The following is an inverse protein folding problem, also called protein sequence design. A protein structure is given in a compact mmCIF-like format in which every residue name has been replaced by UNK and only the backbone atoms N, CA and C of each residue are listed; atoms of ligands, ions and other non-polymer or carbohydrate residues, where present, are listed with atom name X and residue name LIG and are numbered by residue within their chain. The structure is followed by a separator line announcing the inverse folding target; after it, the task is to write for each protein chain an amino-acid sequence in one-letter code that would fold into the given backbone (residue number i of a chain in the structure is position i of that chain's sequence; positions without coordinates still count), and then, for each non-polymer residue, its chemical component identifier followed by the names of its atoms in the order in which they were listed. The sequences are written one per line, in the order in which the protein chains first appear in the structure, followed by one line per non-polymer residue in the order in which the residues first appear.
data_IF_607225259947
#
_entry.id   IF_607225259947
#
_cell.length_a   1.000
_cell.length_b   1.000
_cell.length_c   1.000
_cell.angle_alpha   90.00
_cell.angle_beta   90.00
_cell.angle_gamma   90.00
#
_symmetry.space_group_name_H-M   'P 1'
#
loop_
_entity.id
_entity.type
_entity.pdbx_description
1 polymer ?
#
# COMPACT_ATOMS: atom_id res chain seq x y z
N UNK A 1 14.71 -0.46 -18.71
CA UNK A 1 13.59 0.06 -17.14
C UNK A 1 14.30 1.20 -16.53
N UNK A 2 12.97 2.07 -16.40
CA UNK A 2 14.06 3.22 -15.60
C UNK A 2 13.77 3.25 -13.99
N UNK A 3 14.69 2.92 -13.39
CA UNK A 3 14.59 2.48 -12.27
C UNK A 3 13.82 3.97 -11.20
N UNK A 4 13.79 4.87 -11.72
CA UNK A 4 13.46 6.24 -10.57
C UNK A 4 11.96 6.49 -9.83
N UNK A 5 10.96 5.14 -10.34
CA UNK A 5 10.18 5.67 -9.68
C UNK A 5 9.75 3.70 -9.19
N UNK A 6 9.19 3.90 -8.07
CA UNK A 6 8.17 2.58 -7.39
C UNK A 6 6.86 2.96 -7.45
N UNK A 7 5.87 2.26 -7.86
CA UNK A 7 4.40 2.30 -7.70
C UNK A 7 4.37 1.69 -6.26
N UNK A 8 3.82 2.51 -5.51
CA UNK A 8 3.17 1.93 -4.56
C UNK A 8 1.70 1.70 -4.33
N UNK A 9 1.15 0.21 -4.44
CA UNK A 9 -0.24 0.21 -4.41
C UNK A 9 -0.90 -0.86 -2.91
N UNK A 10 -2.33 -1.01 -3.09
CA UNK A 10 -2.75 -1.55 -1.44
C UNK A 10 -4.01 -2.76 -3.08
N UNK A 11 -4.22 -3.74 -1.64
CA UNK A 11 -4.92 -4.53 -2.35
C UNK A 11 -6.48 -3.88 -2.60
N UNK A 12 -7.34 -4.28 -3.08
CA UNK A 12 -8.60 -3.94 -4.00
C UNK A 12 -9.68 -4.24 -2.17
N UNK A 13 -9.35 -5.40 -1.76
CA UNK A 13 -10.05 -6.29 -0.72
C UNK A 13 -8.81 -6.40 -0.05
N UNK A 14 -8.57 -5.96 1.68
CA UNK A 14 -7.60 -6.11 2.63
C UNK A 14 -7.66 -7.13 3.02
N UNK A 15 -8.33 -8.11 3.42
CA UNK A 15 -8.70 -9.05 3.76
C UNK A 15 -8.52 -10.36 2.60
N UNK A 16 -8.94 -10.67 1.77
CA UNK A 16 -8.80 -11.14 0.61
C UNK A 16 -7.65 -11.38 -0.21
N UNK A 17 -7.36 -9.97 -0.52
CA UNK A 17 -6.23 -9.54 -1.92
C UNK A 17 -5.48 -10.15 -1.10
N UNK A 18 -4.15 -10.40 0.04
CA UNK A 18 -2.80 -11.07 0.46
C UNK A 18 -3.44 -12.76 0.29
N UNK A 19 -4.60 -13.13 0.58
CA UNK A 19 -4.91 -14.19 0.65
C UNK A 19 -4.54 -14.90 -0.77
N UNK A 20 -4.96 -14.27 -1.44
CA UNK A 20 -5.25 -14.59 -3.27
C UNK A 20 -3.53 -15.54 -4.31
N UNK A 21 -3.31 -16.28 -4.31
CA UNK A 21 -2.44 -16.80 -5.15
C UNK A 21 -2.02 -15.76 -6.56
N UNK A 22 -0.64 -15.54 -6.62
CA UNK A 22 -0.59 -14.30 -7.20
C UNK A 22 -0.12 -15.22 -8.68
N UNK A 23 -0.56 -14.43 -10.20
CA UNK A 23 -1.07 -15.24 -11.35
C UNK A 23 0.41 -14.55 -12.08
N UNK A 24 1.45 -14.91 -12.35
CA UNK A 24 2.65 -14.50 -13.30
C UNK A 24 2.34 -13.98 -14.15
N UNK A 25 3.03 -12.06 -14.30
CA UNK A 25 2.64 -11.46 -15.10
C UNK A 25 1.37 -10.77 -14.91
N UNK A 26 0.49 -10.70 -13.92
CA UNK A 26 -0.90 -9.94 -13.32
C UNK A 26 -0.54 -9.70 -11.74
N UNK A 27 0.96 -9.37 -11.64
CA UNK A 27 1.20 -9.03 -10.28
C UNK A 27 0.16 -7.62 -10.28
N UNK A 28 -0.45 -6.66 -10.53
CA UNK A 28 -1.19 -5.64 -10.36
C UNK A 28 -2.79 -5.72 -10.09
N UNK A 29 -3.28 -7.26 -10.57
CA UNK A 29 -4.50 -7.56 -10.27
C UNK A 29 -4.96 -7.65 -9.11
N UNK A 30 -6.32 -7.30 -8.88
CA UNK A 30 -6.50 -7.11 -7.77
C UNK A 30 -6.28 -5.85 -6.73
N UNK A 31 -5.11 -4.89 -7.08
CA UNK A 31 -4.67 -4.00 -6.46
C UNK A 31 -4.87 -2.57 -7.09
N UNK A 32 -4.98 -1.68 -6.05
CA UNK A 32 -5.57 -0.31 -6.61
C UNK A 32 -4.37 0.38 -6.16
N UNK A 33 -4.03 1.42 -7.13
CA UNK A 33 -2.50 2.68 -6.98
C UNK A 33 -2.89 3.07 -5.78
N UNK A 34 -1.94 3.43 -4.57
CA UNK A 34 -2.16 4.89 -4.22
C UNK A 34 -1.85 5.75 -4.49
N UNK A 35 -2.51 6.88 -4.61
CA UNK A 35 -2.38 8.06 -5.29
C UNK A 35 -0.69 9.04 -4.97
N UNK A 36 -0.44 9.66 -5.60
CA UNK A 36 0.86 10.47 -5.96
C UNK A 36 0.80 11.53 -4.84
N UNK A 37 -0.54 11.93 -3.94
CA UNK A 37 -0.61 13.28 -3.21
C UNK A 37 -1.22 12.49 -1.85
N UNK A 38 -0.89 11.15 -1.43
CA UNK A 38 -1.60 10.57 -0.19
C UNK A 38 -0.22 10.72 0.75
N UNK A 39 -0.85 10.78 1.84
CA UNK A 39 0.08 11.42 2.83
C UNK A 39 -0.23 10.14 3.78
N UNK A 40 0.94 9.73 4.51
CA UNK A 40 1.01 9.12 6.17
C UNK A 40 2.00 9.21 6.76
N UNK A 41 0.43 8.94 8.05
CA UNK A 41 1.00 9.79 9.40
C UNK A 41 1.22 8.46 10.57
N UNK A 42 2.26 8.24 11.02
CA UNK A 42 2.50 7.70 12.10
C UNK A 42 2.26 7.50 13.41
N UNK A 43 1.52 7.04 14.20
CA UNK A 43 1.19 6.82 15.37
C UNK A 43 2.30 6.23 16.54
N UNK A 44 3.53 6.36 17.25
CA UNK A 44 3.92 5.63 17.75
C UNK A 44 3.05 4.98 19.18
N UNK A 45 2.49 5.57 19.99
CA UNK A 45 1.88 5.60 20.66
C UNK A 45 0.05 4.55 20.54
N UNK A 46 -0.45 4.60 19.17
CA UNK A 46 -0.81 3.73 19.02
C UNK A 46 -1.07 2.59 18.52
N UNK A 47 0.47 2.51 17.45
CA UNK A 47 1.32 1.41 16.67
C UNK A 47 0.45 1.52 15.45
N UNK A 48 0.35 2.71 14.89
CA UNK A 48 -0.75 2.60 13.49
C UNK A 48 -0.05 3.58 12.74
N UNK A 49 -0.60 3.16 11.74
CA UNK A 49 0.00 4.02 10.21
C UNK A 49 -1.17 4.35 9.33
N UNK A 50 -1.54 6.16 9.91
CA UNK A 50 -2.97 5.96 8.62
C UNK A 50 -2.18 6.57 7.79
N UNK A 51 -3.36 6.13 6.33
CA UNK A 51 -2.61 6.71 5.40
C UNK A 51 -4.07 7.81 4.91
N UNK A 52 -4.06 9.18 4.49
CA UNK A 52 -4.59 10.12 4.02
C UNK A 52 -4.69 9.99 2.57
N UNK A 53 -5.87 9.80 1.97
CA UNK A 53 -5.92 9.41 0.48
C UNK A 53 -7.32 10.35 -0.05
N UNK A 54 -7.64 11.47 -0.96
CA UNK A 54 -8.44 12.60 -1.06
C UNK A 54 -9.30 12.65 -0.26
N UNK A 55 -8.44 13.20 1.09
CA UNK A 55 -9.19 13.54 2.08
C UNK A 55 -9.83 12.48 3.20
N UNK A 56 -9.40 11.16 2.74
CA UNK A 56 -10.15 10.06 3.19
C UNK A 56 -9.08 9.74 4.47
N UNK A 57 -9.35 9.01 5.57
CA UNK A 57 -7.94 8.52 6.17
C UNK A 57 -8.62 7.42 6.49
N UNK A 58 -7.33 6.44 6.38
CA UNK A 58 -7.34 5.05 6.70
C UNK A 58 -6.40 4.07 7.66
N UNK A 59 -6.73 3.36 8.70
CA UNK A 59 -6.16 2.83 9.34
C UNK A 59 -5.53 1.71 8.16
N UNK A 60 -3.63 1.89 8.17
CA UNK A 60 -3.02 0.65 7.20
C UNK A 60 -2.27 -0.03 8.23
N UNK A 61 -2.64 -0.33 9.41
CA UNK A 61 -1.46 -1.80 10.34
C UNK A 61 -0.59 -0.80 10.96
N UNK A 62 0.24 -1.55 11.46
CA UNK A 62 1.50 -1.25 12.49
C UNK A 62 2.95 -1.17 11.50
N UNK A 63 3.03 -2.05 10.93
CA UNK A 63 4.83 -2.20 10.03
C UNK A 63 4.30 -2.18 8.45
N UNK A 64 5.30 -1.62 8.16
CA UNK A 64 5.52 -1.45 6.57
C UNK A 64 7.18 -1.63 5.95
N UNK A 65 7.39 -2.53 5.49
CA UNK A 65 8.98 -3.46 5.17
C UNK A 65 9.00 -3.42 3.34
N UNK A 66 9.80 -1.98 3.15
CA UNK A 66 10.01 -1.96 1.75
C UNK A 66 11.80 -2.43 1.50
N UNK A 67 12.16 -3.71 1.15
CA UNK A 67 13.32 -3.36 0.14
C UNK A 67 13.55 -2.58 -1.19
N UNK A 68 14.67 -1.79 -0.75
CA UNK A 68 15.21 -0.35 -1.89
C UNK A 68 16.82 -1.25 -1.93
N UNK A 69 16.76 -1.87 -3.44
CA UNK A 69 18.02 -2.19 -3.75
C UNK A 69 18.78 -0.58 -4.20
#
# INVERSE_FOLDING_TARGET
MNLSKVKLMRFEDPVLGPCRVPILGMEEHGKLLICDKSSFSISLADRKVLMTDNGLSMDIGDTRVYLLQ
#
